data_IF_735996325093
#
_entry.id   IF_735996325093
#
_cell.length_a   1.000
_cell.length_b   1.000
_cell.length_c   1.000
_cell.angle_alpha   90.00
_cell.angle_beta   90.00
_cell.angle_gamma   90.00
#
_symmetry.space_group_name_H-M   'P 1'
#
loop_
_entity.id
_entity.type
_entity.pdbx_description
1 polymer ?
#
# COMPACT_ATOMS: atom_id res chain seq x y z
N UNK A 1 40.58 2.67 1.57
CA UNK A 1 39.42 2.40 1.08
C UNK A 1 38.70 1.23 0.89
N UNK A 2 37.73 0.78 1.16
CA UNK A 2 36.84 -0.52 0.70
C UNK A 2 36.74 -0.69 -0.35
N UNK A 3 37.09 -1.90 -1.02
CA UNK A 3 36.63 -1.83 -3.08
C UNK A 3 35.41 -2.45 -2.52
N UNK A 4 34.38 -2.27 -1.40
CA UNK A 4 32.97 -2.89 -1.66
C UNK A 4 31.93 -1.71 -1.92
N UNK A 5 32.82 -0.64 -1.77
CA UNK A 5 31.96 1.27 -1.74
C UNK A 5 32.32 1.69 -3.06
N UNK A 6 33.03 1.14 -3.82
CA UNK A 6 32.95 1.87 -5.38
C UNK A 6 31.69 1.18 -6.23
N UNK A 7 30.99 -0.11 -6.24
CA UNK A 7 29.76 -0.93 -6.31
C UNK A 7 28.87 -0.34 -5.83
N UNK A 8 28.65 -0.33 -4.51
CA UNK A 8 27.31 0.45 -3.83
C UNK A 8 27.36 1.90 -4.28
N UNK A 9 28.33 2.82 -4.30
CA UNK A 9 28.49 4.01 -4.53
C UNK A 9 27.81 4.09 -6.17
N UNK A 10 28.30 3.26 -6.93
CA UNK A 10 27.91 2.96 -8.50
C UNK A 10 26.24 2.49 -8.29
N UNK A 11 26.07 1.75 -7.49
CA UNK A 11 24.59 1.18 -7.68
C UNK A 11 23.65 2.53 -6.90
N UNK A 12 23.79 3.44 -6.02
CA UNK A 12 23.11 4.33 -5.59
C UNK A 12 23.14 5.44 -6.67
N UNK A 13 24.12 5.82 -7.08
CA UNK A 13 24.07 6.91 -8.00
C UNK A 13 22.97 6.20 -9.44
N UNK A 14 23.11 4.85 -10.03
CA UNK A 14 22.19 4.27 -10.89
C UNK A 14 20.46 4.59 -10.36
N UNK A 15 20.76 4.16 -8.76
CA UNK A 15 19.72 4.24 -8.40
C UNK A 15 18.66 5.54 -8.68
N UNK A 16 19.47 6.60 -8.08
CA UNK A 16 19.15 8.10 -8.20
C UNK A 16 18.90 8.32 -9.44
N UNK A 17 19.44 8.03 -10.33
CA UNK A 17 19.06 8.89 -11.70
C UNK A 17 17.83 7.70 -12.31
N UNK A 18 17.80 6.51 -12.08
CA UNK A 18 17.07 6.23 -12.19
C UNK A 18 15.54 6.91 -11.91
N UNK A 19 15.75 6.92 -10.62
CA UNK A 19 14.36 8.32 -9.74
C UNK A 19 13.87 9.20 -10.14
N UNK A 20 14.92 9.64 -11.19
CA UNK A 20 14.27 11.44 -11.45
C UNK A 20 13.07 10.99 -12.30
N UNK A 21 13.26 10.45 -13.61
CA UNK A 21 11.98 10.09 -14.05
C UNK A 21 10.90 9.38 -13.51
N UNK A 22 11.07 8.69 -12.56
CA UNK A 22 9.85 7.97 -11.87
C UNK A 22 9.03 9.04 -10.90
N UNK A 23 9.77 10.15 -10.51
CA UNK A 23 9.24 11.01 -9.83
C UNK A 23 8.25 12.10 -10.87
N UNK A 24 8.96 12.21 -12.13
CA UNK A 24 7.71 13.01 -13.24
C UNK A 24 6.61 12.22 -13.30
N UNK A 25 6.99 11.52 -13.11
CA UNK A 25 5.42 10.15 -12.90
C UNK A 25 4.60 10.55 -12.06
N UNK A 26 5.28 10.53 -10.91
CA UNK A 26 4.33 10.55 -9.09
C UNK A 26 3.96 12.23 -9.47
N UNK A 27 4.74 13.08 -10.02
CA UNK A 27 3.69 14.27 -9.94
C UNK A 27 2.90 14.52 -10.97
N UNK A 28 3.47 14.90 -12.00
CA UNK A 28 2.46 14.99 -13.36
C UNK A 28 1.84 13.67 -13.91
N UNK A 29 1.65 12.22 -14.18
CA UNK A 29 1.13 11.19 -14.40
C UNK A 29 0.12 11.12 -13.34
N UNK A 30 0.81 10.72 -12.15
CA UNK A 30 -0.44 10.01 -11.36
C UNK A 30 -1.58 11.26 -10.95
N UNK A 31 -1.08 12.24 -10.89
CA UNK A 31 -2.21 13.53 -10.29
C UNK A 31 -3.27 13.80 -11.11
N UNK A 32 -3.19 13.15 -12.50
CA UNK A 32 -4.41 12.86 -13.18
C UNK A 32 -5.29 11.48 -12.93
N UNK A 33 -4.51 10.79 -11.94
CA UNK A 33 -5.33 9.29 -11.33
C UNK A 33 -5.96 9.90 -10.21
N UNK A 34 -7.15 9.29 -9.96
CA UNK A 34 -7.78 9.24 -8.56
C UNK A 34 -7.01 9.29 -7.57
N UNK A 35 -7.22 9.42 -6.52
CA UNK A 35 -6.04 9.10 -5.68
C UNK A 35 -6.30 7.83 -4.53
N UNK A 36 -7.77 7.73 -4.64
CA UNK A 36 -7.81 5.82 -4.76
C UNK A 36 -7.73 5.25 -5.31
N UNK A 37 -7.38 5.50 -6.65
CA UNK A 37 -7.27 4.33 -7.81
C UNK A 37 -6.37 3.40 -7.29
N UNK A 38 -6.81 1.85 -7.25
CA UNK A 38 -5.52 0.97 -7.42
C UNK A 38 -4.43 1.15 -7.86
N UNK A 39 -4.39 1.41 -8.98
CA UNK A 39 -3.15 1.61 -10.12
C UNK A 39 -2.07 2.60 -9.40
N UNK A 40 -2.40 3.63 -8.88
CA UNK A 40 -1.84 4.57 -8.13
C UNK A 40 -1.22 4.55 -7.12
N UNK A 41 -2.12 3.84 -6.12
CA UNK A 41 -1.84 2.98 -4.75
C UNK A 41 -0.45 2.08 -5.27
N UNK A 42 -0.84 1.26 -6.05
CA UNK A 42 0.13 -0.32 -6.17
C UNK A 42 1.49 0.54 -6.94
N UNK A 43 1.24 1.99 -7.99
CA UNK A 43 2.54 2.66 -7.82
C UNK A 43 3.21 3.37 -7.07
N UNK A 44 2.41 4.23 -6.26
CA UNK A 44 2.93 4.71 -5.27
C UNK A 44 3.83 3.48 -3.93
N UNK A 45 3.03 2.35 -3.52
CA UNK A 45 3.83 1.15 -2.88
C UNK A 45 4.66 0.54 -3.19
N UNK A 46 5.14 0.60 -4.66
CA UNK A 46 6.51 -0.01 -5.19
C UNK A 46 7.33 1.36 -5.34
N UNK A 47 7.01 2.44 -4.83
CA UNK A 47 8.17 3.01 -4.87
C UNK A 47 8.78 3.71 -3.84
N UNK A 48 7.83 3.60 -2.66
CA UNK A 48 7.94 3.48 -1.33
C UNK A 48 8.89 2.09 -0.95
N UNK A 49 8.69 0.59 -1.80
CA UNK A 49 9.49 -0.23 -1.55
C UNK A 49 10.87 -0.31 -2.16
N UNK A 50 11.08 0.58 -3.51
CA UNK A 50 12.21 0.91 -4.02
C UNK A 50 13.06 1.91 -3.14
N UNK A 51 12.64 2.48 -2.86
CA UNK A 51 13.12 3.96 -2.09
C UNK A 51 13.88 2.77 -0.28
N UNK A 52 13.02 2.17 0.36
CA UNK A 52 13.58 1.26 1.13
C UNK A 52 14.68 0.45 0.25
N UNK A 53 14.42 -0.60 0.16
CA UNK A 53 15.64 -1.15 -0.56
C UNK A 53 16.86 -0.35 -0.73
N UNK A 54 17.04 0.73 -1.37
CA UNK A 54 17.54 1.70 -1.53
C UNK A 54 18.18 1.86 -0.23
N UNK A 55 17.48 2.42 0.82
CA UNK A 55 18.36 2.85 2.26
C UNK A 55 19.06 1.68 2.91
N UNK A 56 18.15 0.38 2.47
CA UNK A 56 18.90 -0.96 3.35
C UNK A 56 20.12 -1.43 2.62
N UNK A 57 19.93 -1.90 1.57
CA UNK A 57 20.73 -1.95 0.48
C UNK A 57 21.82 -1.49 -0.04
N UNK A 58 21.74 -0.17 -0.23
CA UNK A 58 22.58 0.78 -0.53
C UNK A 58 23.21 1.82 0.62
N UNK A 59 22.96 2.16 1.69
CA UNK A 59 23.10 3.04 2.77
C UNK A 59 22.46 4.30 2.01
N UNK A 60 21.43 4.56 0.98
CA UNK A 60 21.11 5.88 0.72
C UNK A 60 19.98 6.86 1.63
N UNK A 61 20.35 7.64 2.28
CA UNK A 61 19.66 8.12 3.46
C UNK A 61 18.74 9.07 2.83
N UNK A 62 18.95 9.88 1.49
CA UNK A 62 17.83 10.27 0.79
C UNK A 62 16.30 9.45 0.72
N UNK A 63 17.05 7.95 0.18
CA UNK A 63 15.73 6.92 -0.35
C UNK A 63 14.92 7.06 0.87
N UNK A 64 15.61 6.80 2.31
CA UNK A 64 15.04 6.61 3.46
C UNK A 64 14.20 7.95 3.33
N UNK A 65 14.58 9.13 3.17
CA UNK A 65 13.76 10.49 3.90
C UNK A 65 12.40 10.46 2.35
N UNK A 66 12.73 10.02 1.38
CA UNK A 66 11.83 9.91 0.57
C UNK A 66 10.92 8.74 0.59
N UNK A 67 10.74 7.43 1.06
CA UNK A 67 9.98 6.90 1.32
C UNK A 67 9.75 7.03 2.50
N UNK A 68 9.90 8.06 3.40
CA UNK A 68 8.99 8.27 4.79
C UNK A 68 8.13 9.40 4.05
N UNK A 69 8.73 10.35 3.41
CA UNK A 69 7.76 11.15 2.97
C UNK A 69 6.76 11.16 1.75
N UNK A 70 6.79 10.07 0.99
CA UNK A 70 5.94 9.45 0.56
C UNK A 70 4.70 8.73 1.16
N UNK A 71 5.27 8.02 1.83
CA UNK A 71 4.90 7.23 2.86
C UNK A 71 3.34 8.00 3.60
N UNK A 72 3.97 8.96 4.57
CA UNK A 72 2.93 10.16 5.10
C UNK A 72 2.75 10.79 4.24
N UNK A 73 2.58 11.77 3.22
CA UNK A 73 1.87 12.02 1.99
C UNK A 73 0.84 10.87 1.96
N UNK A 74 0.78 9.46 1.39
CA UNK A 74 -0.45 8.64 0.99
C UNK A 74 -1.36 8.56 2.74
N UNK A 75 -0.73 8.47 3.92
CA UNK A 75 -0.96 8.07 4.99
C UNK A 75 -2.86 8.34 5.09
N UNK A 76 -3.61 9.44 4.31
CA UNK A 76 -4.47 9.78 4.79
C UNK A 76 -5.34 8.90 4.18
N UNK A 77 -5.26 8.73 2.77
CA UNK A 77 -5.62 7.43 1.70
C UNK A 77 -5.94 6.44 1.91
N UNK A 78 -4.55 5.83 2.47
CA UNK A 78 -4.39 4.64 3.18
C UNK A 78 -5.53 4.49 4.39
N UNK A 79 -5.73 5.31 4.88
CA UNK A 79 -6.69 4.86 6.53
C UNK A 79 -8.00 4.99 5.81
N UNK A 80 -8.30 5.75 4.96
CA UNK A 80 -9.80 6.34 4.26
C UNK A 80 -9.92 4.75 3.65
N UNK A 81 -8.97 3.84 3.01
CA UNK A 81 -9.15 2.54 2.54
C UNK A 81 -9.39 1.74 3.74
N UNK A 82 -8.46 1.83 4.58
CA UNK A 82 -8.89 0.76 5.63
C UNK A 82 -10.08 0.83 6.19
N UNK A 83 -10.15 1.92 6.46
CA UNK A 83 -11.99 2.50 7.02
C UNK A 83 -12.57 1.73 6.31
N UNK A 84 -12.74 1.42 5.15
CA UNK A 84 -13.92 1.71 4.21
C UNK A 84 -14.04 0.11 4.12
N UNK A 85 -12.81 -0.72 4.23
CA UNK A 85 -12.61 -2.06 4.15
C UNK A 85 -12.88 -2.88 5.60
N UNK A 86 -12.71 -2.05 6.46
CA UNK A 86 -13.06 -2.79 8.12
C UNK A 86 -14.68 -1.93 8.02
N UNK A 87 -15.25 -0.84 7.30
CA UNK A 87 -17.17 -1.17 7.47
C UNK A 87 -17.35 -2.11 6.26
N UNK A 88 -17.23 -2.94 5.45
CA UNK A 88 -17.33 -3.38 4.68
C UNK A 88 -17.82 -4.87 4.85
N UNK A 89 -16.47 -4.92 5.65
CA UNK A 89 -16.75 -6.36 6.85
C UNK A 89 -17.41 -6.72 7.67
N UNK A 90 -17.96 -5.54 8.33
CA UNK A 90 -18.77 -4.95 9.45
C UNK A 90 -20.24 -5.94 8.85
N UNK A 91 -20.42 -5.33 7.66
CA UNK A 91 -21.67 -5.43 6.71
C UNK A 91 -22.00 -6.99 6.46
N UNK A 92 -20.91 -7.57 5.76
CA UNK A 92 -20.42 -9.03 5.92
C UNK A 92 -20.49 -9.69 6.79
N UNK A 93 -20.21 -9.47 8.00
CA UNK A 93 -20.56 -10.26 8.85
C UNK A 93 -22.05 -10.16 9.94
N UNK A 94 -22.34 -8.94 9.64
CA UNK A 94 -23.96 -8.83 10.16
C UNK A 94 -24.98 -9.56 8.94
N UNK A 95 -24.73 -9.49 7.52
CA UNK A 95 -25.50 -10.77 6.35
C UNK A 95 -24.93 -11.98 7.69
N UNK A 96 -23.93 -12.57 7.40
CA UNK A 96 -24.04 -13.97 7.73
C UNK A 96 -24.67 -14.27 9.44
N UNK A 97 -24.68 -13.52 10.18
CA UNK A 97 -25.45 -13.87 11.30
C UNK A 97 -26.35 -13.97 11.61
N UNK A 98 -27.29 -12.90 10.42
CA UNK A 98 -28.32 -12.70 10.08
C UNK A 98 -28.98 -14.58 9.38
N UNK A 99 -27.72 -14.89 8.60
CA UNK A 99 -28.06 -16.64 7.75
C UNK A 99 -28.67 -16.94 8.67
N UNK A 100 -27.64 -17.22 9.84
CA UNK A 100 -27.40 -18.05 10.99
C UNK A 100 -28.75 -18.33 11.64
N UNK A 101 -29.40 -16.95 11.96
CA UNK A 101 -30.39 -16.85 12.90
C UNK A 101 -31.82 -17.54 11.93
N UNK A 102 -31.52 -17.42 10.91
CA UNK A 102 -32.30 -17.99 9.79
C UNK A 102 -32.51 -19.46 9.92
N UNK A 103 -31.72 -19.80 9.52
CA UNK A 103 -31.30 -21.30 9.58
C UNK A 103 -32.09 -22.10 10.88
N UNK A 104 -31.68 -21.56 12.00
CA UNK A 104 -32.16 -22.00 13.38
C UNK A 104 -33.21 -22.16 13.37
N UNK A 105 -34.21 -20.67 13.17
CA UNK A 105 -35.83 -20.72 12.91
C UNK A 105 -35.95 -21.65 12.05
N UNK A 106 -35.96 -21.90 10.94
CA UNK A 106 -36.31 -23.55 10.20
C UNK A 106 -36.40 -24.39 10.73
N UNK A 107 -34.83 -24.23 11.37
CA UNK A 107 -35.12 -25.89 12.08
C UNK A 107 -35.76 -26.47 13.43
N UNK A 108 -36.08 -24.92 13.78
CA UNK A 108 -36.60 -25.06 15.13
C UNK A 108 -38.41 -25.09 15.19
N UNK A 109 -39.02 -25.21 13.68
CA UNK A 109 -40.12 -25.01 13.39
C UNK A 109 -40.92 -26.48 13.24
N UNK A 110 -40.23 -27.73 12.69
CA UNK A 110 -40.05 -28.89 12.77
C UNK A 110 -40.28 -30.13 14.19
N UNK A 111 -41.33 -29.57 14.97
CA UNK A 111 -42.05 -30.76 15.97
C UNK A 111 -42.92 -31.76 14.74
N UNK A 112 -42.48 -32.87 14.86
CA UNK A 112 -43.40 -33.79 14.38
C UNK A 112 -44.50 -34.27 15.41
N UNK A 113 -45.42 -34.53 15.12
CA UNK A 113 -46.65 -34.51 16.13
C UNK A 113 -46.90 -35.83 15.90
#
# INVERSE_FOLDING_TARGET
MRLDSVPVALARLNYRVLRVPLQVIEDRGMSRIDEQSPTRLAFEHFLIDCDRAAAHLLGDERAAARAAALRNRTLTVRFAIAQRIHRDRLILLDQQRARFHERRRHRGGHRPT
#
